data_IF_639133479341
#
_entry.id   IF_639133479341
#
_cell.length_a   1.000
_cell.length_b   1.000
_cell.length_c   1.000
_cell.angle_alpha   90.00
_cell.angle_beta   90.00
_cell.angle_gamma   90.00
#
_symmetry.space_group_name_H-M   'P 1'
#
loop_
_entity.id
_entity.type
_entity.pdbx_description
1 polymer ?
#
# COMPACT_ATOMS: atom_id res chain seq x y z
N UNK A 1 -10.85 16.23 0.94
CA UNK A 1 -11.69 14.80 -0.14
C UNK A 1 -11.65 15.67 -1.39
N UNK A 2 -11.02 15.13 -2.20
CA UNK A 2 -10.76 15.28 -3.59
C UNK A 2 -12.60 14.42 -4.23
N UNK A 3 -13.48 15.40 -5.00
CA UNK A 3 -14.42 15.64 -5.79
C UNK A 3 -14.37 14.84 -6.89
N UNK A 4 -14.63 13.61 -8.05
CA UNK A 4 -14.38 13.69 -9.26
C UNK A 4 -16.30 13.45 -9.30
N UNK A 5 -16.39 13.80 -10.54
CA UNK A 5 -17.37 14.07 -11.47
C UNK A 5 -17.14 13.46 -12.61
N UNK A 6 -17.79 12.24 -13.02
CA UNK A 6 -17.76 11.24 -13.85
C UNK A 6 -18.76 10.56 -14.65
N UNK A 7 -19.16 10.69 -16.30
CA UNK A 7 -20.08 10.33 -17.21
C UNK A 7 -19.77 9.09 -17.64
N UNK A 8 -20.55 8.00 -17.25
CA UNK A 8 -20.59 6.54 -17.47
C UNK A 8 -21.34 6.05 -18.54
N UNK A 9 -21.21 5.25 -19.73
CA UNK A 9 -22.57 4.49 -20.34
C UNK A 9 -23.38 3.79 -19.31
N UNK A 10 -24.63 3.72 -19.87
CA UNK A 10 -25.63 3.39 -19.23
C UNK A 10 -25.06 1.52 -18.54
N UNK A 11 -24.67 0.92 -19.30
CA UNK A 11 -24.38 -0.30 -19.13
C UNK A 11 -23.59 -0.19 -17.99
N UNK A 12 -22.45 0.66 -18.00
CA UNK A 12 -21.59 0.42 -16.74
C UNK A 12 -22.06 0.69 -15.83
N UNK A 13 -22.82 2.00 -15.40
CA UNK A 13 -23.31 2.18 -14.14
C UNK A 13 -24.22 0.99 -13.37
N UNK A 14 -24.97 0.25 -14.70
CA UNK A 14 -25.85 -0.75 -14.16
C UNK A 14 -25.23 -2.05 -13.75
N UNK A 15 -23.70 -2.24 -14.02
CA UNK A 15 -22.90 -3.13 -14.04
C UNK A 15 -22.21 -2.61 -12.26
N UNK A 16 -21.81 -1.41 -12.18
CA UNK A 16 -21.38 -0.93 -11.06
C UNK A 16 -22.94 -1.51 -10.01
N UNK A 17 -23.85 -0.91 -10.00
CA UNK A 17 -24.91 -1.17 -9.40
C UNK A 17 -24.90 -2.48 -8.89
N UNK A 18 -24.34 -3.49 -9.80
CA UNK A 18 -24.63 -4.67 -9.68
C UNK A 18 -23.60 -5.33 -8.59
N UNK A 19 -22.43 -4.79 -8.76
CA UNK A 19 -20.83 -5.24 -7.99
C UNK A 19 -21.42 -4.50 -6.07
N UNK A 20 -22.60 -3.37 -6.50
CA UNK A 20 -22.21 -2.73 -4.90
C UNK A 20 -22.88 -3.56 -4.45
N UNK A 21 -24.64 -3.76 -4.78
CA UNK A 21 -25.42 -4.57 -4.85
C UNK A 21 -24.83 -6.33 -4.19
N UNK A 22 -24.03 -7.04 -5.07
CA UNK A 22 -23.52 -8.13 -4.78
C UNK A 22 -22.05 -8.45 -3.90
N UNK A 23 -21.54 -7.25 -3.87
CA UNK A 23 -20.07 -6.99 -3.35
C UNK A 23 -20.02 -6.36 -1.76
N UNK A 24 -21.26 -6.07 -1.46
CA UNK A 24 -21.66 -5.51 -0.01
C UNK A 24 -21.14 -3.92 0.54
N UNK A 25 -20.77 -3.63 -0.76
CA UNK A 25 -20.17 -1.90 -0.81
C UNK A 25 -21.64 -0.93 -0.67
N UNK A 26 -21.52 -0.02 0.49
CA UNK A 26 -22.68 1.03 1.05
C UNK A 26 -23.15 1.73 -0.73
N UNK A 27 -22.07 2.09 -1.49
CA UNK A 27 -22.58 2.79 -2.74
C UNK A 27 -21.37 2.20 -3.77
N UNK A 28 -21.93 3.13 -4.82
CA UNK A 28 -21.00 3.49 -5.96
C UNK A 28 -19.50 3.90 -5.59
N UNK A 29 -19.68 5.20 -5.01
CA UNK A 29 -18.34 5.66 -4.81
C UNK A 29 -17.56 4.36 -4.06
N UNK A 30 -17.70 3.80 -3.32
CA UNK A 30 -16.99 3.30 -1.87
C UNK A 30 -16.50 2.22 -3.30
N UNK A 31 -17.17 1.72 -4.27
CA UNK A 31 -16.59 0.34 -5.06
C UNK A 31 -15.38 0.83 -5.85
N UNK A 32 -16.00 2.29 -6.48
CA UNK A 32 -15.02 3.08 -7.18
C UNK A 32 -13.66 3.58 -6.59
N UNK A 33 -13.74 3.46 -5.20
CA UNK A 33 -12.60 4.01 -4.58
C UNK A 33 -11.97 2.88 -4.36
N UNK A 34 -12.29 1.41 -4.18
CA UNK A 34 -11.78 -0.04 -4.13
C UNK A 34 -11.10 -0.11 -5.71
N UNK A 35 -11.84 0.33 -6.32
CA UNK A 35 -11.01 -0.65 -7.81
C UNK A 35 -9.96 0.75 -8.37
N UNK A 36 -9.94 2.08 -7.22
CA UNK A 36 -8.98 2.58 -7.77
C UNK A 36 -7.42 2.28 -6.60
N UNK A 37 -8.01 1.73 -5.71
CA UNK A 37 -6.87 1.56 -4.74
C UNK A 37 -6.31 0.29 -5.26
N UNK A 38 -7.19 -0.45 -6.12
CA UNK A 38 -6.48 -2.25 -6.72
C UNK A 38 -5.46 -1.63 -7.86
N UNK A 39 -6.14 -0.84 -8.56
CA UNK A 39 -5.44 -0.31 -9.63
C UNK A 39 -4.16 0.61 -9.54
N UNK A 40 -3.91 1.07 -8.65
CA UNK A 40 -3.03 2.02 -7.87
C UNK A 40 -2.00 1.03 -7.43
N UNK A 41 -2.64 -0.71 -6.89
CA UNK A 41 -1.43 -1.57 -6.58
C UNK A 41 -0.56 -2.19 -7.57
N UNK A 42 -2.31 -2.27 -8.53
CA UNK A 42 -1.63 -2.86 -9.83
C UNK A 42 -0.44 -2.45 -10.49
N UNK A 43 -0.73 -0.92 -10.66
CA UNK A 43 0.55 0.15 -10.98
C UNK A 43 1.58 -0.12 -10.54
N UNK A 44 2.22 -0.51 -8.83
CA UNK A 44 2.84 -0.91 -8.46
C UNK A 44 3.48 0.65 -7.17
N UNK A 45 2.12 1.70 -7.50
CA UNK A 45 2.20 2.89 -6.88
C UNK A 45 1.84 2.46 -5.48
N UNK A 46 1.39 1.41 -4.35
CA UNK A 46 1.25 1.04 -3.41
C UNK A 46 1.30 -0.31 -2.74
N UNK A 47 2.46 -0.61 -2.27
CA UNK A 47 2.44 -1.90 -1.77
C UNK A 47 1.38 -2.71 -1.80
N UNK A 48 1.52 -3.81 -2.47
CA UNK A 48 0.50 -4.63 -2.66
C UNK A 48 0.11 -5.75 -1.20
N UNK A 49 -1.17 -5.85 -1.14
CA UNK A 49 -1.09 -7.05 0.25
C UNK A 49 -0.42 -8.25 0.05
N UNK A 50 -0.10 -8.55 -0.82
CA UNK A 50 1.07 -9.91 -1.39
C UNK A 50 2.28 -9.78 -1.17
N UNK A 51 3.24 -8.61 -1.18
CA UNK A 51 4.42 -8.42 -0.76
C UNK A 51 4.15 -7.49 0.81
N UNK A 52 2.89 -6.70 1.19
CA UNK A 52 2.89 -6.74 2.40
C UNK A 52 2.97 -8.13 3.25
N UNK A 53 2.43 -8.86 2.80
CA UNK A 53 2.43 -10.35 3.37
C UNK A 53 3.89 -10.98 3.62
N UNK A 54 4.37 -10.98 2.79
CA UNK A 54 5.51 -11.46 2.41
C UNK A 54 6.62 -10.97 3.61
N UNK A 55 6.96 -9.71 3.15
CA UNK A 55 7.52 -8.81 3.98
C UNK A 55 7.21 -9.41 5.57
N UNK A 56 6.09 -9.21 5.90
CA UNK A 56 5.70 -9.80 7.34
C UNK A 56 5.63 -10.88 7.52
N UNK A 57 5.88 -12.25 6.82
CA UNK A 57 6.42 -13.33 7.16
C UNK A 57 7.79 -13.45 6.97
N UNK A 58 8.59 -12.58 6.39
CA UNK A 58 9.80 -12.71 6.40
C UNK A 58 10.83 -12.11 7.55
N UNK A 59 10.06 -11.30 8.08
CA UNK A 59 10.44 -10.42 9.29
C UNK A 59 10.17 -11.43 10.55
N UNK A 60 8.84 -12.08 10.54
CA UNK A 60 8.61 -12.99 11.93
C UNK A 60 9.46 -14.14 11.74
N UNK A 61 9.54 -14.54 10.65
CA UNK A 61 10.68 -16.01 10.26
C UNK A 61 12.32 -15.32 10.92
N UNK A 62 12.65 -13.95 10.82
CA UNK A 62 14.13 -13.78 10.99
C UNK A 62 14.33 -13.46 12.59
N UNK A 63 12.90 -13.47 13.54
CA UNK A 63 12.89 -13.66 14.95
C UNK A 63 13.11 -12.04 15.50
N UNK A 64 13.15 -11.80 16.80
CA UNK A 64 12.76 -11.05 17.47
C UNK A 64 14.25 -10.27 17.75
N UNK A 65 14.25 -8.65 17.23
CA UNK A 65 15.38 -8.32 17.42
C UNK A 65 15.59 -8.13 18.33
N UNK A 66 17.11 -8.08 19.38
CA UNK A 66 17.65 -8.06 21.06
C UNK A 66 17.99 -6.44 21.05
N UNK A 67 18.03 -6.07 20.15
CA UNK A 67 18.96 -4.10 20.07
C UNK A 67 18.24 -3.17 20.59
N UNK A 68 18.19 -2.54 22.02
CA UNK A 68 17.59 -1.56 21.85
C UNK A 68 17.65 -0.27 20.90
N UNK A 69 16.96 0.75 21.16
CA UNK A 69 16.69 1.87 20.04
C UNK A 69 18.32 2.69 20.19
N UNK A 70 18.82 3.44 21.19
CA UNK A 70 20.13 3.63 21.24
C UNK A 70 21.14 3.13 20.04
N UNK A 71 21.03 1.90 20.49
CA UNK A 71 21.87 1.02 19.38
C UNK A 71 21.65 1.14 18.68
N UNK A 72 20.42 0.92 17.94
CA UNK A 72 20.13 1.01 16.43
C UNK A 72 20.44 2.55 15.77
N UNK A 73 20.17 3.68 16.61
CA UNK A 73 20.63 4.89 15.95
C UNK A 73 21.78 5.05 16.06
N UNK A 74 22.70 4.77 17.00
CA UNK A 74 24.54 4.87 16.98
C UNK A 74 24.86 4.18 15.58
N UNK A 75 23.76 2.65 15.09
CA UNK A 75 24.42 1.88 14.05
C UNK A 75 24.02 3.05 12.37
N UNK A 76 22.96 3.38 12.78
CA UNK A 76 22.05 4.53 11.69
C UNK A 76 23.39 5.47 11.34
N UNK A 77 23.66 6.28 12.45
CA UNK A 77 25.01 7.01 12.22
C UNK A 77 26.28 7.02 11.93
N UNK A 78 27.01 5.62 12.17
CA UNK A 78 27.95 4.82 11.46
C UNK A 78 27.78 4.53 10.25
N UNK A 79 26.74 3.78 9.84
CA UNK A 79 26.37 3.83 8.38
C UNK A 79 26.24 5.35 7.36
N UNK A 80 25.52 5.55 7.96
CA UNK A 80 25.67 7.35 7.28
C UNK A 80 27.24 7.50 7.14
N UNK A 81 27.77 8.06 8.17
CA UNK A 81 29.31 8.74 8.00
C UNK A 81 30.20 7.35 7.02
N UNK A 82 29.83 6.43 7.23
CA UNK A 82 30.92 5.29 6.01
C UNK A 82 30.28 5.63 4.71
N UNK A 83 29.15 5.76 4.47
CA UNK A 83 28.81 6.08 3.01
C UNK A 83 29.04 7.87 2.71
N UNK A 84 29.27 8.77 3.18
CA UNK A 84 29.79 10.00 3.04
C UNK A 84 31.41 10.16 2.94
N UNK A 85 32.21 8.78 3.53
CA UNK A 85 33.76 8.56 3.47
C UNK A 85 33.69 7.91 2.17
N UNK A 86 33.10 7.14 1.84
CA UNK A 86 32.89 6.35 0.50
C UNK A 86 32.53 7.37 -0.85
N UNK A 87 31.77 8.64 -0.45
CA UNK A 87 31.81 9.55 -2.20
C UNK A 87 32.86 11.01 -2.05
N UNK A 88 33.53 10.84 -1.08
CA UNK A 88 34.99 11.82 -1.28
C UNK A 88 35.68 11.15 -2.00
#
# INVERSE_FOLDING_TARGET
MASITISLPDAAKDWIDEQVRSGGYASAAEYVNELVTQERVRQGEELSLEEVRHLIKASKASGIGTRSMDELFAEAERLVEAKKARRA
#
